data_IF_125878204176
#
_entry.id   IF_125878204176
#
_cell.length_a   1.000
_cell.length_b   1.000
_cell.length_c   1.000
_cell.angle_alpha   90.00
_cell.angle_beta   90.00
_cell.angle_gamma   90.00
#
_symmetry.space_group_name_H-M   'P 1'
#
loop_
_entity.id
_entity.type
_entity.pdbx_description
1 polymer ?
#
# COMPACT_ATOMS: atom_id res chain seq x y z
N UNK A 1 7.40 -92.77 -17.75
CA UNK A 1 6.45 -92.32 -16.93
C UNK A 1 6.73 -91.15 -16.11
N UNK A 2 5.61 -90.32 -16.40
CA UNK A 2 5.70 -88.72 -16.30
C UNK A 2 5.36 -88.79 -14.78
N UNK A 3 5.84 -88.00 -13.71
CA UNK A 3 5.18 -87.80 -12.77
C UNK A 3 4.86 -85.48 -13.10
N UNK A 4 3.33 -85.32 -13.25
CA UNK A 4 3.06 -83.95 -13.29
C UNK A 4 3.44 -83.46 -11.73
N UNK A 5 4.62 -82.55 -11.60
CA UNK A 5 4.67 -82.07 -10.14
C UNK A 5 3.34 -80.89 -10.23
N UNK A 6 2.47 -81.40 -9.14
CA UNK A 6 1.54 -80.40 -8.72
C UNK A 6 1.91 -79.06 -7.88
N UNK A 7 2.33 -77.85 -8.61
CA UNK A 7 2.61 -76.56 -7.92
C UNK A 7 1.29 -76.35 -6.88
N UNK A 8 1.99 -75.80 -5.79
CA UNK A 8 0.75 -75.83 -4.90
C UNK A 8 1.16 -74.05 -5.09
N UNK A 9 -0.36 -74.29 -5.89
CA UNK A 9 -0.26 -72.53 -5.86
C UNK A 9 -0.84 -71.65 -4.77
N UNK A 10 -1.68 -72.30 -3.79
CA UNK A 10 -2.30 -71.37 -2.60
C UNK A 10 -0.87 -70.94 -1.78
N UNK A 11 0.89 -71.55 -1.69
CA UNK A 11 2.13 -71.19 -1.23
C UNK A 11 2.43 -69.86 -1.71
N UNK A 12 2.05 -70.01 -3.06
CA UNK A 12 2.82 -68.94 -4.04
C UNK A 12 1.50 -67.75 -4.39
N UNK A 13 0.45 -68.05 -4.07
CA UNK A 13 -0.40 -66.93 -3.77
C UNK A 13 -0.03 -66.24 -2.13
N UNK A 14 0.21 -66.65 -1.07
CA UNK A 14 0.45 -66.42 0.37
C UNK A 14 1.62 -65.73 0.26
N UNK A 15 3.06 -66.04 -0.98
CA UNK A 15 4.44 -65.10 -1.03
C UNK A 15 4.19 -63.56 -1.73
N UNK A 16 3.02 -63.79 -2.80
CA UNK A 16 2.98 -62.85 -3.93
C UNK A 16 2.12 -61.65 -2.86
N UNK A 17 1.21 -62.54 -1.87
CA UNK A 17 0.34 -61.41 -1.24
C UNK A 17 1.37 -60.28 0.07
N UNK A 18 2.21 -61.25 0.17
CA UNK A 18 2.98 -60.58 1.07
C UNK A 18 4.16 -59.38 0.70
N UNK A 19 4.79 -60.32 -0.42
CA UNK A 19 5.46 -59.02 -1.52
C UNK A 19 4.66 -58.11 -1.91
N UNK A 20 3.74 -57.84 -1.83
CA UNK A 20 2.52 -56.24 -2.43
C UNK A 20 2.67 -55.39 -1.28
N UNK A 21 1.82 -56.35 -0.16
CA UNK A 21 2.28 -55.94 1.54
C UNK A 21 3.56 -54.26 1.46
N UNK A 22 4.62 -55.30 1.21
CA UNK A 22 6.38 -55.20 1.35
C UNK A 22 6.20 -54.01 1.02
N UNK A 23 6.23 -53.91 -0.39
CA UNK A 23 5.98 -53.08 -1.41
C UNK A 23 5.19 -51.81 -1.47
N UNK A 24 3.73 -52.13 -0.78
CA UNK A 24 2.81 -51.50 -0.57
C UNK A 24 3.91 -50.15 0.70
N UNK A 25 3.80 -51.15 1.68
CA UNK A 25 4.54 -50.45 3.15
C UNK A 25 5.93 -49.53 3.06
N UNK A 26 6.60 -49.52 1.83
CA UNK A 26 8.03 -49.32 1.42
C UNK A 26 7.66 -47.86 0.75
N UNK A 27 6.45 -48.22 -0.82
CA UNK A 27 5.86 -46.90 -1.26
C UNK A 27 5.55 -45.93 -0.17
N UNK A 28 4.50 -46.38 1.03
CA UNK A 28 3.90 -45.11 1.91
C UNK A 28 4.93 -44.40 3.00
N UNK A 29 6.36 -45.35 3.38
CA UNK A 29 7.28 -44.69 3.82
C UNK A 29 8.42 -43.63 3.33
N UNK A 30 8.66 -44.26 1.97
CA UNK A 30 9.51 -43.16 0.81
C UNK A 30 8.45 -41.79 0.55
N UNK A 31 7.22 -41.88 0.72
CA UNK A 31 6.33 -40.63 0.74
C UNK A 31 6.41 -39.81 1.83
N UNK A 32 6.46 -40.66 2.64
CA UNK A 32 6.27 -39.86 4.28
C UNK A 32 7.45 -39.24 4.74
N UNK A 33 8.69 -39.62 4.26
CA UNK A 33 9.88 -38.99 4.18
C UNK A 33 10.51 -38.15 2.97
N UNK A 34 9.82 -38.43 2.42
CA UNK A 34 9.97 -37.53 1.05
C UNK A 34 9.81 -35.85 1.97
N UNK A 35 11.06 -35.13 1.42
CA UNK A 35 11.17 -33.58 2.02
C UNK A 35 10.32 -33.08 1.10
N UNK A 36 9.05 -32.27 1.92
CA UNK A 36 8.08 -31.21 1.01
C UNK A 36 8.56 -30.60 0.13
N UNK A 37 8.20 -29.96 -0.72
CA UNK A 37 9.03 -29.10 -1.93
C UNK A 37 8.93 -27.94 -0.76
N UNK A 38 10.03 -26.90 -0.38
CA UNK A 38 9.83 -26.32 0.58
C UNK A 38 9.46 -25.07 -0.74
N UNK A 39 8.43 -24.22 -0.54
CA UNK A 39 7.89 -22.91 -1.19
C UNK A 39 8.67 -22.18 -1.01
N UNK A 40 9.86 -21.69 -2.07
CA UNK A 40 10.65 -20.61 -2.19
C UNK A 40 10.01 -19.40 -1.45
N UNK A 41 10.51 -19.30 -0.27
CA UNK A 41 10.40 -18.17 0.20
C UNK A 41 11.07 -17.09 0.20
N UNK A 42 10.41 -15.84 -0.79
CA UNK A 42 11.67 -14.61 -1.04
C UNK A 42 12.06 -14.03 0.11
N UNK A 43 13.35 -14.32 -0.20
CA UNK A 43 14.06 -13.43 1.00
C UNK A 43 14.09 -12.12 1.35
N UNK A 44 13.42 -11.75 2.22
CA UNK A 44 13.17 -10.49 3.15
C UNK A 44 14.12 -10.36 3.74
N UNK A 45 14.95 -9.24 3.16
CA UNK A 45 15.86 -8.60 3.74
C UNK A 45 16.02 -8.28 5.17
N UNK A 46 16.91 -8.56 6.07
CA UNK A 46 16.50 -8.50 7.50
C UNK A 46 15.92 -6.93 7.74
N UNK A 47 14.22 -7.16 7.60
CA UNK A 47 13.66 -5.86 8.11
C UNK A 47 13.71 -6.26 9.72
N UNK A 48 14.06 -5.23 10.25
CA UNK A 48 13.46 -5.41 11.91
C UNK A 48 12.62 -5.68 12.12
N UNK A 49 12.51 -6.83 12.84
CA UNK A 49 10.67 -7.69 13.01
C UNK A 49 9.30 -6.97 13.56
N UNK A 50 9.80 -5.32 13.48
CA UNK A 50 8.31 -4.44 13.82
C UNK A 50 8.46 -3.52 12.76
N UNK A 51 8.35 -4.11 11.77
CA UNK A 51 8.19 -3.45 10.50
C UNK A 51 6.94 -4.53 9.60
N UNK A 52 6.28 -3.79 9.28
CA UNK A 52 5.41 -4.10 7.60
C UNK A 52 5.39 -3.28 6.71
N UNK A 53 5.41 -3.85 5.36
CA UNK A 53 5.37 -2.77 4.49
C UNK A 53 3.59 -3.02 3.74
N UNK A 54 2.96 -2.50 3.60
CA UNK A 54 1.53 -2.24 2.76
C UNK A 54 1.58 -1.32 1.97
N UNK A 55 0.83 -2.61 0.80
CA UNK A 55 0.83 -1.76 -0.12
C UNK A 55 -0.58 -1.28 -0.75
N UNK A 56 -0.67 -0.35 -0.91
CA UNK A 56 -2.09 0.48 -1.19
C UNK A 56 -2.32 0.32 -2.52
N UNK A 57 -3.81 0.32 -3.15
CA UNK A 57 -4.19 0.61 -4.62
C UNK A 57 -4.77 1.91 -4.94
N UNK A 58 -4.47 2.37 -5.66
CA UNK A 58 -5.11 3.92 -5.78
C UNK A 58 -6.95 4.21 -5.31
N UNK A 59 -7.97 3.20 -5.00
CA UNK A 59 -9.49 3.13 -4.43
C UNK A 59 -9.24 3.17 -3.00
N UNK A 60 -8.26 2.46 -2.80
CA UNK A 60 -7.70 2.46 -0.84
C UNK A 60 -7.07 3.62 -0.66
N UNK A 61 -6.17 4.09 -1.55
CA UNK A 61 -5.64 5.76 -0.97
C UNK A 61 -6.38 6.84 -1.06
N UNK A 62 -7.46 6.90 -1.47
CA UNK A 62 -8.77 7.30 -1.77
C UNK A 62 -9.51 7.71 -0.49
N UNK A 63 -9.72 6.09 -0.42
CA UNK A 63 -10.86 5.81 0.46
C UNK A 63 -10.30 6.53 1.91
N UNK A 64 -8.92 5.92 2.49
CA UNK A 64 -7.96 6.79 3.24
C UNK A 64 -8.36 8.28 3.44
N UNK A 65 -7.77 8.83 2.31
CA UNK A 65 -7.82 10.33 2.42
C UNK A 65 -9.39 11.04 2.50
N UNK A 66 -10.00 10.17 2.24
CA UNK A 66 -11.54 10.86 2.24
C UNK A 66 -12.01 10.52 3.54
N UNK A 67 -11.91 9.52 4.22
CA UNK A 67 -11.91 8.98 5.50
C UNK A 67 -11.44 9.92 6.53
N UNK A 68 -10.05 10.14 5.98
CA UNK A 68 -9.35 11.36 7.07
C UNK A 68 -9.47 12.50 7.29
N UNK A 69 -9.65 13.13 5.65
CA UNK A 69 -10.53 14.27 5.96
C UNK A 69 -11.90 14.91 6.11
N UNK A 70 -12.79 13.86 6.21
CA UNK A 70 -14.30 13.96 6.67
C UNK A 70 -13.74 14.33 8.34
N UNK A 71 -12.75 13.36 8.56
CA UNK A 71 -13.18 13.49 10.11
C UNK A 71 -12.42 14.83 10.51
N UNK A 72 -11.31 15.20 9.99
CA UNK A 72 -10.59 16.67 9.80
C UNK A 72 -11.31 17.88 9.90
N UNK A 73 -12.04 17.90 8.94
CA UNK A 73 -13.11 19.02 8.24
C UNK A 73 -14.67 19.15 9.11
N UNK A 74 -14.92 17.91 9.68
CA UNK A 74 -16.46 18.06 10.81
C UNK A 74 -16.87 19.36 11.17
N UNK A 75 -15.89 20.27 11.80
CA UNK A 75 -16.28 21.47 12.34
C UNK A 75 -15.95 22.35 11.55
N UNK A 76 -15.05 22.70 10.26
CA UNK A 76 -14.94 23.33 9.43
C UNK A 76 -15.52 24.03 8.47
N UNK A 77 -15.69 25.42 8.07
CA UNK A 77 -16.68 25.92 7.20
C UNK A 77 -16.13 25.59 5.95
N UNK A 78 -15.21 25.26 5.44
CA UNK A 78 -14.64 24.57 3.99
C UNK A 78 -14.95 23.19 4.33
N UNK A 79 -15.19 22.80 3.00
CA UNK A 79 -15.01 21.02 2.83
C UNK A 79 -14.13 21.11 1.52
N UNK A 80 -13.75 19.85 1.43
CA UNK A 80 -12.36 20.40 -0.12
C UNK A 80 -12.26 18.21 0.34
N UNK A 81 -12.15 17.66 -1.26
CA UNK A 81 -11.70 16.22 -1.42
C UNK A 81 -10.38 16.17 -2.05
N UNK A 82 -9.54 15.50 -1.34
CA UNK A 82 -8.32 14.70 -2.14
C UNK A 82 -8.50 13.59 -2.37
N UNK A 83 -8.62 13.55 -4.32
CA UNK A 83 -8.32 12.66 -5.02
C UNK A 83 -7.11 12.09 -6.21
N UNK A 84 -6.64 11.42 -5.74
CA UNK A 84 -5.72 10.39 -6.62
C UNK A 84 -6.47 9.88 -7.64
N UNK A 85 -6.01 10.49 -8.74
CA UNK A 85 -6.31 10.12 -10.46
C UNK A 85 -4.86 9.25 -10.95
N UNK A 86 -4.90 9.04 -12.27
CA UNK A 86 -3.83 8.72 -12.69
C UNK A 86 -2.72 9.18 -12.88
N UNK A 87 -3.27 10.35 -13.42
CA UNK A 87 -1.67 11.40 -13.74
C UNK A 87 -1.49 12.42 -12.95
N UNK A 88 -2.60 12.86 -11.91
CA UNK A 88 -2.52 14.02 -11.17
C UNK A 88 -2.97 13.22 -9.91
N UNK A 89 -2.73 13.90 -8.77
CA UNK A 89 -3.41 13.80 -7.44
C UNK A 89 -4.30 15.47 -7.27
N UNK A 90 -5.60 15.55 -7.24
CA UNK A 90 -6.10 16.73 -7.33
C UNK A 90 -7.14 17.17 -6.11
N UNK A 91 -6.84 18.20 -5.64
CA UNK A 91 -7.23 18.78 -4.36
C UNK A 91 -8.87 19.34 -5.08
N UNK A 92 -9.67 19.30 -4.88
CA UNK A 92 -10.69 19.97 -5.02
C UNK A 92 -11.80 20.24 -3.74
N UNK A 93 -12.50 21.77 -3.98
CA UNK A 93 -13.22 22.26 -3.25
C UNK A 93 -13.96 23.50 -2.96
N UNK A 94 -14.38 24.11 -2.41
CA UNK A 94 -15.57 25.46 -2.71
C UNK A 94 -14.63 26.30 -1.74
N UNK A 95 -15.16 27.24 -2.00
CA UNK A 95 -14.21 28.03 -1.07
C UNK A 95 -14.67 29.76 -1.20
N UNK A 96 -14.50 30.68 -0.13
CA UNK A 96 -14.78 32.11 -0.45
C UNK A 96 -13.43 33.03 -0.39
N UNK A 97 -13.68 33.46 -1.98
CA UNK A 97 -12.04 33.99 -2.31
C UNK A 97 -12.15 35.37 -2.27
N UNK A 98 -11.79 36.69 -1.62
CA UNK A 98 -12.49 38.03 -2.01
C UNK A 98 -13.51 37.89 -1.49
N UNK A 99 -14.78 37.77 -0.59
CA UNK A 99 -15.86 37.70 -0.92
C UNK A 99 -16.37 36.77 -2.10
N UNK A 100 -16.27 36.40 -2.92
CA UNK A 100 -16.77 35.59 -4.16
C UNK A 100 -16.64 34.03 -4.11
N UNK A 101 -17.78 33.44 -3.91
CA UNK A 101 -17.70 31.64 -3.80
C UNK A 101 -16.94 31.33 -5.17
N UNK A 102 -15.65 30.54 -4.57
CA UNK A 102 -15.09 29.76 -6.19
C UNK A 102 -14.54 28.74 -5.54
N UNK A 103 -14.61 27.75 -7.07
CA UNK A 103 -14.76 25.94 -6.69
C UNK A 103 -13.52 25.90 -7.47
N UNK A 104 -12.67 25.70 -6.69
CA UNK A 104 -11.57 25.61 -7.51
C UNK A 104 -10.99 23.57 -7.17
N UNK A 105 -10.03 23.63 -8.03
CA UNK A 105 -9.52 22.36 -8.41
C UNK A 105 -7.47 22.31 -8.71
N UNK A 106 -6.60 22.24 -7.74
CA UNK A 106 -5.51 21.96 -7.84
C UNK A 106 -4.43 20.45 -8.75
N UNK A 107 -3.84 20.79 -8.93
CA UNK A 107 -3.85 19.27 -9.71
C UNK A 107 -2.10 18.89 -9.06
N UNK A 108 -1.71 18.35 -8.44
CA UNK A 108 -0.66 18.17 -7.82
C UNK A 108 0.22 16.56 -8.74
N UNK A 109 1.20 16.63 -8.56
CA UNK A 109 2.33 15.44 -9.28
C UNK A 109 2.62 14.74 -7.74
N UNK A 110 2.11 13.87 -6.82
CA UNK A 110 3.31 13.51 -6.05
C UNK A 110 4.46 12.63 -6.06
N UNK A 111 5.38 12.89 -5.25
CA UNK A 111 6.52 12.22 -5.16
C UNK A 111 6.78 11.87 -3.86
N UNK A 112 8.01 11.20 -4.08
CA UNK A 112 8.59 10.49 -2.60
C UNK A 112 9.83 11.46 -2.38
N UNK A 113 10.43 11.63 -1.42
CA UNK A 113 10.94 12.26 -0.46
C UNK A 113 12.22 11.10 0.07
N UNK A 114 13.43 11.88 -0.36
CA UNK A 114 14.46 10.79 0.61
C UNK A 114 14.23 10.17 1.91
N UNK A 115 13.58 11.39 2.70
CA UNK A 115 13.34 10.80 4.36
C UNK A 115 11.60 10.29 4.11
N UNK A 116 11.25 9.78 3.34
CA UNK A 116 9.90 8.95 3.47
C UNK A 116 8.42 9.42 3.26
N UNK A 117 8.84 11.08 2.86
CA UNK A 117 7.61 11.58 3.24
C UNK A 117 6.91 11.59 1.59
N UNK A 118 5.82 12.52 1.60
CA UNK A 118 5.51 12.77 0.17
C UNK A 118 5.45 14.34 -0.09
N UNK A 119 6.08 14.69 -1.17
CA UNK A 119 5.93 16.01 -1.81
C UNK A 119 5.08 15.79 -2.80
N UNK A 120 4.20 17.21 -3.09
CA UNK A 120 3.36 17.11 -3.89
C UNK A 120 3.52 18.63 -4.82
N UNK A 121 3.73 18.57 -5.95
CA UNK A 121 4.12 19.38 -6.60
C UNK A 121 3.10 20.11 -7.70
N UNK A 122 2.88 21.22 -7.12
CA UNK A 122 1.47 21.69 -7.79
C UNK A 122 2.04 22.24 -9.65
N UNK A 123 1.28 21.28 -10.53
CA UNK A 123 1.39 21.70 -11.64
C UNK A 123 0.53 22.45 -12.36
N UNK A 124 -0.60 22.96 -12.05
CA UNK A 124 -1.83 24.36 -12.05
C UNK A 124 -2.81 24.13 -11.46
N UNK A 125 -3.57 24.86 -11.74
CA UNK A 125 -4.72 25.49 -10.99
C UNK A 125 -5.82 25.34 -12.50
N UNK A 126 -7.10 24.71 -11.85
CA UNK A 126 -8.49 24.85 -13.25
C UNK A 126 -9.44 25.64 -12.18
N UNK A 127 -9.42 26.93 -11.95
CA UNK A 127 -10.64 27.90 -11.41
C UNK A 127 -11.13 28.57 -12.27
N UNK A 128 -12.01 27.95 -12.83
CA UNK A 128 -12.87 28.32 -14.05
C UNK A 128 -12.08 29.17 -14.99
N UNK A 129 -12.62 30.60 -15.29
CA UNK A 129 -12.18 31.16 -16.67
C UNK A 129 -10.73 32.36 -15.91
N UNK A 130 -10.53 32.54 -14.64
CA UNK A 130 -10.13 33.13 -14.01
C UNK A 130 -8.67 33.01 -13.86
N UNK A 131 -7.47 33.07 -14.70
CA UNK A 131 -6.40 33.41 -14.61
C UNK A 131 -5.45 33.82 -13.56
N UNK A 132 -5.45 33.15 -12.06
CA UNK A 132 -5.29 33.49 -11.03
C UNK A 132 -3.62 32.41 -10.84
N UNK A 133 -2.61 33.12 -11.14
CA UNK A 133 -1.32 32.65 -10.82
C UNK A 133 -1.22 31.64 -9.13
N UNK A 134 -1.36 30.39 -9.33
CA UNK A 134 -1.49 29.46 -8.28
C UNK A 134 -0.37 29.66 -6.77
N UNK A 135 0.72 30.30 -7.14
CA UNK A 135 1.17 31.32 -5.69
C UNK A 135 0.03 31.97 -4.98
N UNK A 136 -0.57 32.74 -6.04
CA UNK A 136 -1.54 33.39 -4.74
C UNK A 136 -2.34 32.89 -3.82
N UNK A 137 -2.92 31.72 -4.61
CA UNK A 137 -4.04 30.93 -4.14
C UNK A 137 -3.59 30.42 -2.99
N UNK A 138 -2.43 29.74 -3.10
CA UNK A 138 -1.40 28.47 -2.11
C UNK A 138 -1.14 29.26 -1.17
N UNK A 139 -0.58 30.99 -1.27
CA UNK A 139 -0.57 31.90 -0.04
C UNK A 139 -2.24 32.24 0.75
N UNK A 140 -3.16 32.13 0.28
CA UNK A 140 -4.33 32.42 0.44
C UNK A 140 -4.49 30.99 1.52
N UNK A 141 -4.76 29.62 0.80
CA UNK A 141 -4.76 28.31 1.82
C UNK A 141 -3.85 28.55 2.51
N UNK A 142 -2.39 28.73 3.02
CA UNK A 142 -1.43 28.56 4.03
C UNK A 142 -1.71 29.55 5.31
N UNK A 143 -2.64 31.14 4.73
CA UNK A 143 -2.87 32.08 6.38
C UNK A 143 -4.25 31.35 6.51
N UNK A 144 -5.66 31.39 5.76
CA UNK A 144 -6.49 31.38 6.06
C UNK A 144 -7.13 30.32 6.00
N UNK A 145 -7.01 28.97 6.12
CA UNK A 145 -7.59 27.79 6.39
C UNK A 145 -6.64 26.74 7.30
N UNK A 146 -7.61 26.11 8.31
CA UNK A 146 -6.69 25.36 9.30
C UNK A 146 -5.97 24.63 8.38
N UNK A 147 -5.07 23.98 8.64
CA UNK A 147 -4.17 22.85 7.45
C UNK A 147 -3.59 22.32 9.03
N UNK A 148 -3.54 20.41 8.98
CA UNK A 148 -2.94 19.90 10.18
C UNK A 148 -1.61 19.34 10.19
N UNK A 149 -1.16 19.81 11.28
CA UNK A 149 0.54 20.36 11.26
C UNK A 149 1.23 19.43 11.31
N UNK A 150 0.83 18.11 9.88
CA UNK A 150 1.55 17.37 9.23
C UNK A 150 1.97 17.49 8.26
N UNK A 151 1.30 18.73 8.17
CA UNK A 151 0.97 19.71 5.91
C UNK A 151 1.67 20.63 6.26
N UNK A 152 2.57 21.12 5.03
CA UNK A 152 3.56 22.14 5.34
C UNK A 152 3.13 22.73 3.63
N UNK A 153 2.93 24.15 3.32
CA UNK A 153 2.29 24.52 2.08
C UNK A 153 3.56 25.53 1.70
N UNK A 154 4.35 25.57 0.97
CA UNK A 154 5.32 26.58 0.51
C UNK A 154 4.67 26.80 -1.00
N UNK A 155 4.16 28.26 -1.18
CA UNK A 155 3.91 28.98 -2.26
C UNK A 155 4.92 29.53 -2.86
N UNK A 156 5.84 29.48 -2.66
CA UNK A 156 6.85 30.20 -3.38
C UNK A 156 7.66 29.07 -4.23
N UNK A 157 7.59 27.83 -3.80
CA UNK A 157 8.00 26.47 -4.20
C UNK A 157 7.06 25.92 -5.33
N UNK A 158 5.87 26.05 -4.70
CA UNK A 158 4.40 25.61 -5.28
C UNK A 158 4.33 24.02 -5.21
N UNK A 159 4.78 23.95 -3.52
CA UNK A 159 4.87 22.64 -3.25
C UNK A 159 3.67 22.68 -1.86
N UNK A 160 3.34 21.18 -1.73
CA UNK A 160 2.68 20.79 -0.49
C UNK A 160 3.74 19.38 0.42
N UNK A 161 4.08 19.30 1.13
CA UNK A 161 4.88 18.48 1.99
C UNK A 161 3.72 17.71 2.91
N UNK A 162 3.78 16.94 2.47
CA UNK A 162 2.96 15.97 3.86
C UNK A 162 4.26 15.19 4.40
N UNK A 163 4.61 15.72 5.61
CA UNK A 163 5.34 15.10 6.62
C UNK A 163 5.00 13.98 7.39
N UNK A 164 5.19 12.51 6.94
CA UNK A 164 4.94 11.41 7.57
C UNK A 164 5.73 11.35 9.21
N UNK A 165 6.98 11.95 9.00
CA UNK A 165 7.76 11.90 10.60
C UNK A 165 7.00 12.81 11.58
N UNK A 166 6.28 13.70 11.16
CA UNK A 166 5.74 14.72 11.87
C UNK A 166 4.62 14.37 12.15
N UNK A 167 3.76 13.52 11.37
CA UNK A 167 2.32 12.69 11.38
C UNK A 167 2.49 11.20 12.79
N UNK A 168 3.83 10.85 12.57
CA UNK A 168 4.10 9.94 13.55
C UNK A 168 4.65 10.35 14.62
N UNK A 169 5.01 11.53 15.33
CA UNK A 169 5.67 12.24 16.37
C UNK A 169 4.64 11.83 17.48
N UNK A 170 3.74 11.86 17.48
CA UNK A 170 2.94 11.71 18.89
C UNK A 170 2.05 10.16 18.37
N UNK A 171 2.20 9.49 17.98
CA UNK A 171 1.81 7.70 17.50
C UNK A 171 2.77 7.13 17.51
N UNK A 172 2.36 5.78 18.21
CA UNK A 172 3.18 4.26 18.46
C UNK A 172 3.37 3.57 17.13
N UNK A 173 3.38 4.51 16.21
CA UNK A 173 3.55 3.77 14.50
C UNK A 173 4.39 5.15 13.84
N UNK A 174 5.66 4.41 13.23
CA UNK A 174 5.95 5.26 12.59
C UNK A 174 5.80 5.09 10.71
N UNK A 175 5.54 5.90 9.79
CA UNK A 175 4.89 5.80 8.98
C UNK A 175 5.61 6.38 7.80
N UNK A 176 6.02 5.64 6.93
CA UNK A 176 7.50 6.47 5.67
C UNK A 176 6.90 5.65 4.07
N UNK A 177 6.43 6.74 3.64
CA UNK A 177 6.04 6.42 1.40
C UNK A 177 7.51 5.64 1.47
N UNK A 178 7.23 4.30 0.75
CA UNK A 178 8.36 4.27 0.46
C UNK A 178 8.68 3.96 -1.35
N UNK A 179 6.86 3.66 -1.81
CA UNK A 179 7.03 4.08 -3.36
C UNK A 179 5.74 4.28 -3.35
N UNK A 180 5.89 5.37 -4.88
CA UNK A 180 4.37 6.01 -5.27
C UNK A 180 4.63 6.20 -7.17
N UNK A 181 3.69 5.01 -6.91
CA UNK A 181 3.75 4.89 -8.70
C UNK A 181 2.17 5.45 -9.04
N UNK A 182 2.09 6.46 -9.76
CA UNK A 182 0.67 6.93 -10.20
C UNK A 182 0.30 6.31 -11.30
N UNK A 183 0.87 5.90 -12.31
CA UNK A 183 1.14 5.07 -13.61
C UNK A 183 0.05 3.46 -13.21
N UNK A 184 0.66 2.88 -12.52
CA UNK A 184 0.05 1.72 -12.28
C UNK A 184 -0.96 1.62 -10.88
N UNK A 185 -0.72 3.23 -10.12
CA UNK A 185 -2.10 3.11 -9.06
C UNK A 185 -1.48 2.19 -7.97
N UNK A 186 -0.07 2.49 -7.58
CA UNK A 186 -0.08 1.28 -6.19
C UNK A 186 1.25 2.32 -5.70
N UNK A 187 1.16 2.17 -4.55
CA UNK A 187 1.60 3.62 -3.38
C UNK A 187 2.22 1.94 -2.40
N UNK A 188 3.02 2.30 -2.18
CA UNK A 188 3.96 1.03 -0.29
C UNK A 188 4.23 2.22 0.59
N UNK A 189 3.90 1.84 1.31
CA UNK A 189 4.57 2.51 2.68
C UNK A 189 5.05 1.54 3.76
N UNK A 190 6.02 1.83 4.18
CA UNK A 190 6.04 0.91 5.74
C UNK A 190 5.83 1.55 6.87
N UNK A 191 5.56 0.59 7.53
CA UNK A 191 4.86 0.88 9.21
C UNK A 191 5.70 0.36 10.18
N UNK A 192 6.52 1.16 10.42
CA UNK A 192 7.19 0.63 12.15
C UNK A 192 6.97 0.77 12.97
N UNK A 193 6.79 -0.27 14.08
CA UNK A 193 6.75 0.07 15.59
C UNK A 193 7.97 0.43 16.11
N UNK A 194 8.22 1.38 16.41
CA UNK A 194 9.75 2.07 17.25
C UNK A 194 9.59 1.25 18.63
N UNK A 195 10.81 0.56 18.38
CA UNK A 195 11.53 -0.27 19.96
C UNK A 195 11.62 1.17 21.18
N UNK A 196 10.92 0.49 22.18
CA UNK A 196 11.78 1.52 23.18
C UNK A 196 12.63 1.58 23.19
#
# INVERSE_FOLDING_TARGET
MNSKKQVNWWKWAFITLILVIVVGCGVVLHRATAPAPQAEMSQTTKANDSSLMVELNRKQVNALSANYLDNFLKDNKIKYKFIVGEKYATLVGDTKFLGTKVRFAINFIPERTSQGNVLLRAKGLSVGRLNIPIKFVMGYIAKNYNIPEWVSINPKKKTVLLDLNRYSKNRQLKYSAQEINMQDGQFKFLITVPEK
#
